data_IF_334615672814
#
_entry.id   IF_334615672814
#
_cell.length_a   1.000
_cell.length_b   1.000
_cell.length_c   1.000
_cell.angle_alpha   90.00
_cell.angle_beta   90.00
_cell.angle_gamma   90.00
#
_symmetry.space_group_name_H-M   'P 1'
#
loop_
_entity.id
_entity.type
_entity.pdbx_description
1 polymer ?
#
# COMPACT_ATOMS: atom_id res chain seq x y z
N UNK A 1 6.71 -6.10 1.00
CA UNK A 1 7.05 -4.80 1.81
C UNK A 1 8.08 -5.51 2.68
N UNK A 2 8.49 -6.39 2.29
CA UNK A 2 10.09 -7.19 3.41
C UNK A 2 10.34 -7.05 4.63
N UNK A 3 8.96 -7.42 5.72
CA UNK A 3 8.77 -7.68 6.76
C UNK A 3 10.28 -8.36 6.76
N UNK A 4 10.25 -7.95 8.81
CA UNK A 4 11.61 -8.45 9.41
C UNK A 4 11.37 -9.62 10.47
N UNK A 5 12.16 -10.29 11.11
CA UNK A 5 11.62 -10.78 12.78
C UNK A 5 11.96 -9.36 13.04
N UNK A 6 10.93 -8.98 14.44
CA UNK A 6 11.74 -8.23 15.51
C UNK A 6 11.02 -6.65 14.99
N UNK A 7 10.55 -6.82 13.90
CA UNK A 7 10.01 -5.59 13.30
C UNK A 7 8.17 -4.83 13.95
N UNK A 8 8.55 -3.65 14.67
CA UNK A 8 7.24 -3.79 14.69
C UNK A 8 6.32 -3.34 13.61
N UNK A 9 4.90 -3.95 13.15
CA UNK A 9 4.37 -3.58 12.11
C UNK A 9 2.68 -3.31 12.64
N UNK A 10 2.39 -2.38 12.58
CA UNK A 10 0.97 -1.77 12.77
C UNK A 10 -0.14 -2.29 11.17
N UNK A 11 -1.07 -3.16 11.34
CA UNK A 11 -2.21 -3.29 10.65
C UNK A 11 -3.39 -1.86 11.10
N UNK A 12 -3.95 -1.30 10.29
CA UNK A 12 -5.08 -0.43 10.45
C UNK A 12 -6.23 -0.51 9.64
N UNK A 13 -7.26 -0.88 9.63
CA UNK A 13 -8.43 -1.34 9.40
C UNK A 13 -9.45 -0.69 9.33
N UNK A 14 -10.93 -0.87 8.88
CA UNK A 14 -12.09 -0.74 9.12
C UNK A 14 -13.00 -1.91 9.82
N UNK A 15 -14.32 -2.09 10.20
CA UNK A 15 -14.28 -3.08 10.62
C UNK A 15 -15.17 -3.94 9.55
N UNK A 16 -15.48 -3.67 8.33
CA UNK A 16 -15.07 -3.95 6.88
C UNK A 16 -14.66 -4.62 6.58
N UNK A 17 -13.28 -4.50 6.64
CA UNK A 17 -11.67 -4.96 6.10
C UNK A 17 -11.02 -5.54 7.34
N UNK A 18 -12.09 -5.89 8.55
CA UNK A 18 -11.14 -6.46 9.40
C UNK A 18 -10.34 -7.71 9.27
N UNK A 19 -11.58 -8.92 8.75
CA UNK A 19 -11.19 -10.11 8.58
C UNK A 19 -9.45 -9.81 7.47
N UNK A 20 -9.49 -8.93 6.56
CA UNK A 20 -8.52 -8.61 5.85
C UNK A 20 -6.96 -8.53 6.94
N UNK A 21 -7.45 -7.36 7.77
CA UNK A 21 -6.62 -6.70 8.55
C UNK A 21 -5.91 -7.82 9.34
N UNK A 22 -6.92 -8.64 10.05
CA UNK A 22 -6.19 -9.88 10.75
C UNK A 22 -5.01 -11.37 10.11
N UNK A 23 -5.59 -11.03 9.24
CA UNK A 23 -4.92 -11.98 8.06
C UNK A 23 -3.67 -11.63 7.92
N UNK A 24 -2.93 -10.08 7.60
CA UNK A 24 -2.11 -9.22 7.43
C UNK A 24 -1.22 -9.35 8.69
N UNK A 25 -1.73 -9.01 9.62
CA UNK A 25 -1.33 -9.30 11.28
C UNK A 25 -0.88 -10.66 11.54
N UNK A 26 -1.76 -11.40 11.33
CA UNK A 26 -1.43 -13.19 11.49
C UNK A 26 0.16 -13.42 10.64
N UNK A 27 0.18 -12.94 9.22
CA UNK A 27 1.05 -13.33 7.98
C UNK A 27 2.35 -12.72 8.59
N UNK A 28 1.96 -11.26 8.88
CA UNK A 28 3.35 -10.11 9.50
C UNK A 28 4.45 -11.45 11.34
N UNK A 29 3.02 -11.42 11.77
CA UNK A 29 4.04 -12.63 13.16
C UNK A 29 4.31 -13.62 12.58
N UNK A 30 3.89 -14.57 11.64
CA UNK A 30 4.42 -15.65 10.40
C UNK A 30 5.91 -15.34 10.13
N UNK A 31 5.79 -13.84 9.99
CA UNK A 31 7.23 -13.79 9.33
C UNK A 31 8.33 -13.32 10.74
N UNK A 32 7.87 -13.49 11.77
CA UNK A 32 8.76 -13.44 13.29
C UNK A 32 8.60 -11.79 13.82
N UNK A 33 7.84 -10.89 13.43
CA UNK A 33 7.33 -9.26 13.66
C UNK A 33 6.37 -9.29 14.91
N UNK A 34 6.59 -7.77 15.55
CA UNK A 34 5.44 -8.02 16.45
C UNK A 34 4.37 -6.97 15.84
N UNK A 35 3.33 -7.42 15.30
CA UNK A 35 2.20 -7.39 14.78
C UNK A 35 1.25 -6.62 15.70
N UNK A 36 0.55 -5.43 15.43
CA UNK A 36 -0.48 -4.67 16.09
C UNK A 36 -1.98 -4.75 14.84
N UNK A 37 -3.22 -4.40 15.25
CA UNK A 37 -3.99 -4.74 14.70
C UNK A 37 -5.12 -3.72 15.30
N UNK A 38 -4.83 -2.02 14.24
CA UNK A 38 -6.23 -1.13 15.03
C UNK A 38 -7.15 -0.89 14.17
N UNK A 39 -8.18 -1.15 14.49
CA UNK A 39 -9.40 -1.13 14.21
C UNK A 39 -10.38 0.58 14.20
N UNK A 40 -10.72 0.87 13.25
CA UNK A 40 -10.82 2.69 13.13
C UNK A 40 -11.87 2.32 12.64
N UNK A 41 -13.02 3.40 12.64
CA UNK A 41 -13.61 4.08 12.21
C UNK A 41 -13.76 4.42 10.68
N UNK A 42 -15.16 4.31 10.21
CA UNK A 42 -14.64 4.74 8.67
C UNK A 42 -14.95 5.94 8.66
N UNK A 43 -13.96 6.55 7.94
CA UNK A 43 -13.95 8.03 7.39
C UNK A 43 -14.74 8.41 6.86
N UNK A 44 -15.09 9.50 6.57
CA UNK A 44 -16.54 10.46 5.72
C UNK A 44 -15.51 10.51 4.12
N UNK A 45 -14.43 10.71 3.91
CA UNK A 45 -13.71 11.08 2.92
C UNK A 45 -12.34 10.73 2.77
N UNK A 46 -12.06 10.12 1.50
CA UNK A 46 -10.83 10.06 1.29
C UNK A 46 -9.96 11.27 1.52
N UNK A 47 -8.26 10.60 2.34
CA UNK A 47 -6.99 11.61 2.81
C UNK A 47 -8.34 12.04 4.47
N UNK A 48 -9.04 11.83 5.10
CA UNK A 48 -10.11 12.01 6.30
C UNK A 48 -8.27 11.46 7.62
N UNK A 49 -7.98 12.28 8.08
CA UNK A 49 -7.15 11.99 9.05
C UNK A 49 -7.46 10.71 9.98
N UNK A 50 -6.52 9.39 10.23
CA UNK A 50 -6.91 8.40 11.33
C UNK A 50 -6.81 9.38 13.00
N UNK A 51 -7.47 8.73 13.37
CA UNK A 51 -7.53 8.99 15.11
C UNK A 51 -6.22 9.31 15.37
N UNK A 52 -5.67 10.24 16.43
CA UNK A 52 -4.63 11.31 16.77
C UNK A 52 -3.79 9.70 17.00
N UNK A 53 -4.26 8.98 17.96
CA UNK A 53 -3.70 8.05 18.63
C UNK A 53 -2.90 6.57 17.17
N UNK A 54 -3.57 6.78 16.02
CA UNK A 54 -3.34 5.71 15.12
C UNK A 54 -2.88 6.16 14.37
N UNK A 55 -2.10 7.24 14.43
CA UNK A 55 -1.49 8.69 13.85
C UNK A 55 -0.14 8.24 14.63
N UNK A 56 -0.49 8.36 15.82
CA UNK A 56 1.23 8.09 16.89
C UNK A 56 1.54 6.96 16.26
N UNK A 57 0.95 6.08 16.52
CA UNK A 57 1.19 4.56 16.07
C UNK A 57 1.88 4.25 14.75
N UNK A 58 1.35 4.81 13.93
CA UNK A 58 1.56 4.65 12.03
C UNK A 58 2.97 5.17 12.23
N UNK A 59 3.78 6.42 13.11
CA UNK A 59 4.71 7.05 13.16
C UNK A 59 6.18 6.29 13.90
N UNK A 60 5.39 5.49 14.45
CA UNK A 60 6.30 4.62 15.85
C UNK A 60 6.92 3.90 15.02
N UNK A 61 5.94 2.88 13.74
CA UNK A 61 5.98 1.62 13.55
C UNK A 61 7.40 1.39 12.29
N UNK A 62 7.87 -0.01 12.32
CA UNK A 62 8.51 0.55 10.83
C UNK A 62 7.83 0.03 9.50
N UNK A 63 6.81 -0.77 9.96
CA UNK A 63 5.96 -1.08 8.26
C UNK A 63 4.50 -0.91 9.23
N UNK A 64 3.66 -0.10 8.30
CA UNK A 64 2.38 -0.05 8.75
C UNK A 64 1.21 -0.76 6.85
N UNK A 65 0.53 -1.28 7.36
CA UNK A 65 -0.34 -2.08 6.45
C UNK A 65 -1.60 -1.18 6.58
N UNK A 66 -2.35 -0.90 5.91
CA UNK A 66 -3.72 -0.03 5.75
C UNK A 66 -4.96 -0.59 4.87
N UNK A 67 -5.50 -1.69 5.06
CA UNK A 67 -6.38 -2.46 4.29
C UNK A 67 -7.46 -0.97 4.67
N UNK A 68 -8.19 0.25 4.27
CA UNK A 68 -8.92 0.49 4.89
C UNK A 68 -9.93 0.64 3.53
N UNK A 69 -11.45 1.26 3.93
CA UNK A 69 -11.93 1.65 2.75
C UNK A 69 -11.59 3.44 2.25
N UNK A 70 -11.41 4.05 3.14
CA UNK A 70 -10.92 5.11 2.28
C UNK A 70 -9.59 5.61 2.60
N UNK A 71 -8.96 5.76 1.65
CA UNK A 71 -7.60 6.28 1.60
C UNK A 71 -6.73 6.86 2.88
N UNK A 72 -5.94 6.40 3.01
CA UNK A 72 -5.22 6.93 3.85
C UNK A 72 -3.59 7.58 3.05
N UNK A 73 -3.62 7.43 1.96
CA UNK A 73 -2.24 7.78 1.20
C UNK A 73 -2.10 9.72 1.27
N UNK A 74 -3.26 10.11 1.51
CA UNK A 74 -3.19 11.61 1.28
C UNK A 74 -3.26 12.30 2.45
N UNK A 75 -2.91 11.84 4.01
CA UNK A 75 -3.24 12.18 5.11
C UNK A 75 -1.69 12.65 5.45
N UNK A 76 -1.83 13.50 6.34
CA UNK A 76 -0.39 14.24 7.21
C UNK A 76 0.29 12.90 8.02
N UNK A 77 -0.80 12.34 8.99
CA UNK A 77 -0.61 10.61 9.68
C UNK A 77 0.66 9.82 8.83
N UNK A 78 -0.06 9.58 7.21
CA UNK A 78 0.97 9.05 6.55
C UNK A 78 2.22 9.48 6.02
N UNK A 79 2.01 11.18 5.14
CA UNK A 79 3.37 11.90 5.01
C UNK A 79 4.32 12.14 6.07
N UNK A 80 3.84 11.98 7.61
CA UNK A 80 4.63 12.44 8.94
C UNK A 80 5.19 10.84 8.89
N UNK A 81 4.57 9.81 8.94
CA UNK A 81 5.27 8.22 9.28
C UNK A 81 6.33 8.10 8.08
N UNK A 82 6.24 8.71 6.77
CA UNK A 82 6.81 7.89 5.57
C UNK A 82 8.34 8.99 6.04
N UNK A 83 8.47 10.17 6.27
CA UNK A 83 9.39 11.54 7.07
C UNK A 83 9.99 10.50 7.76
N UNK A 84 9.30 9.62 8.86
CA UNK A 84 10.49 9.06 9.35
C UNK A 84 10.87 7.64 9.07
N UNK A 85 10.72 7.45 7.90
CA UNK A 85 11.47 6.23 7.35
C UNK A 85 10.36 5.17 7.39
N UNK A 86 9.08 4.91 7.62
CA UNK A 86 8.04 3.82 8.07
C UNK A 86 8.03 3.61 7.04
N UNK A 87 8.16 1.99 6.43
CA UNK A 87 7.22 1.78 5.48
C UNK A 87 6.12 1.73 5.27
N UNK A 88 4.90 2.23 4.32
CA UNK A 88 3.44 2.03 4.04
C UNK A 88 2.85 1.27 3.17
N UNK A 89 1.91 0.83 3.32
CA UNK A 89 1.08 -0.04 2.39
C UNK A 89 -0.36 0.60 2.56
N UNK A 90 -0.80 1.07 1.28
CA UNK A 90 -1.93 1.49 1.95
C UNK A 90 -2.73 0.74 0.57
N UNK A 91 -3.88 0.08 1.20
CA UNK A 91 -5.12 -0.86 0.07
C UNK A 91 -6.50 -0.57 0.31
N UNK A 92 -6.38 0.72 -0.28
CA UNK A 92 -8.22 1.54 -0.08
C UNK A 92 -9.19 0.67 -0.78
N UNK A 93 -10.06 0.76 -0.35
CA UNK A 93 -11.37 -0.59 -1.18
C UNK A 93 -11.06 -2.05 -1.19
N UNK A 94 -9.99 -2.67 -0.89
CA UNK A 94 -9.37 -3.94 -0.73
C UNK A 94 -10.72 -4.85 -0.14
N UNK A 95 -10.90 -5.78 -1.26
CA UNK A 95 -11.86 -7.11 -0.82
C UNK A 95 -11.01 -8.75 -0.77
N UNK A 96 -11.29 -9.28 0.08
CA UNK A 96 -11.04 -10.67 -0.65
C UNK A 96 -11.12 -11.07 -1.70
N UNK A 97 -11.47 -10.62 -2.58
CA UNK A 97 -11.64 -11.44 -4.13
C UNK A 97 -10.74 -10.69 -4.65
N UNK A 98 -10.36 -9.54 -4.56
CA UNK A 98 -9.45 -8.97 -4.91
C UNK A 98 -7.83 -9.00 -4.69
N UNK A 99 -7.82 -9.32 -3.21
CA UNK A 99 -6.91 -9.89 -3.12
C UNK A 99 -6.17 -11.45 -3.55
N UNK A 100 -7.49 -12.20 -3.48
CA UNK A 100 -7.06 -13.55 -3.82
C UNK A 100 -6.37 -13.38 -5.68
N UNK A 101 -7.85 -12.43 -6.41
CA UNK A 101 -6.79 -12.76 -7.65
C UNK A 101 -5.50 -11.77 -8.11
N UNK A 102 -5.35 -10.93 -7.64
CA UNK A 102 -4.03 -10.21 -7.19
C UNK A 102 -2.71 -11.21 -6.82
N UNK A 103 -3.30 -11.96 -5.70
CA UNK A 103 -2.07 -12.67 -5.05
C UNK A 103 -2.03 -14.32 -5.63
N UNK A 104 -2.72 -14.64 -7.06
CA UNK A 104 -2.47 -15.84 -7.65
C UNK A 104 -1.44 -15.33 -8.84
N UNK A 105 -0.80 -14.38 -9.25
CA UNK A 105 0.06 -14.01 -10.26
C UNK A 105 1.44 -14.40 -9.59
N UNK A 106 2.14 -14.66 -10.80
CA UNK A 106 3.66 -14.54 -10.52
C UNK A 106 4.47 -13.31 -10.30
N UNK A 107 4.21 -12.97 -9.29
CA UNK A 107 5.16 -11.80 -8.61
C UNK A 107 6.29 -11.27 -9.83
N UNK A 108 7.32 -12.75 -9.37
CA UNK A 108 8.46 -12.57 -9.97
C UNK A 108 8.42 -11.71 -11.38
N UNK A 109 7.87 -12.49 -12.08
CA UNK A 109 7.35 -12.02 -13.54
C UNK A 109 6.78 -10.42 -13.27
N UNK A 110 5.72 -10.37 -12.54
CA UNK A 110 5.47 -8.69 -12.61
C UNK A 110 6.26 -7.99 -12.51
N UNK A 111 7.20 -8.00 -11.36
CA UNK A 111 8.25 -7.45 -10.86
C UNK A 111 9.88 -7.01 -12.09
N UNK A 112 9.78 -8.28 -12.62
CA UNK A 112 10.45 -8.32 -14.05
C UNK A 112 9.86 -7.35 -14.80
N UNK A 113 8.74 -7.79 -15.59
CA UNK A 113 8.10 -6.64 -16.27
C UNK A 113 8.11 -5.29 -15.82
N UNK A 114 8.00 -4.93 -14.80
CA UNK A 114 7.53 -3.49 -14.36
C UNK A 114 9.29 -2.94 -14.40
N UNK A 115 10.08 -3.73 -14.02
CA UNK A 115 11.61 -3.04 -14.14
C UNK A 115 12.23 -2.82 -15.55
N UNK A 116 11.58 -3.61 -16.47
CA UNK A 116 12.02 -3.61 -18.21
C UNK A 116 11.47 -2.42 -18.44
N UNK A 117 9.74 -2.45 -18.22
CA UNK A 117 9.27 -0.59 -18.13
C UNK A 117 9.89 1.05 -17.42
N UNK A 118 10.27 0.31 -16.37
CA UNK A 118 10.97 1.64 -15.49
C UNK A 118 12.30 1.92 -16.42
N UNK A 119 13.13 1.17 -16.91
CA UNK A 119 14.57 1.06 -17.36
C UNK A 119 14.31 1.79 -18.84
N UNK A 120 13.15 1.14 -19.77
CA UNK A 120 13.15 1.53 -20.79
C UNK A 120 12.70 3.50 -20.76
N UNK A 121 12.08 3.43 -19.41
CA UNK A 121 11.28 4.98 -19.68
C UNK A 121 12.60 6.12 -19.04
N UNK A 122 13.28 5.49 -18.47
CA UNK A 122 14.04 6.13 -17.94
C UNK A 122 15.68 6.47 -18.78
N UNK A 123 15.79 5.69 -19.82
CA UNK A 123 16.44 5.82 -21.26
C UNK A 123 15.78 6.43 -22.17
N UNK A 124 14.26 6.84 -22.06
CA UNK A 124 13.65 7.16 -23.36
C UNK A 124 13.75 8.69 -22.89
N UNK A 125 13.81 9.67 -24.45
CA UNK A 125 13.03 11.02 -24.40
C UNK A 125 12.19 11.23 -24.33
N UNK A 126 10.96 10.36 -25.37
CA UNK A 126 9.51 10.65 -25.61
C UNK A 126 8.72 9.01 -25.01
N UNK A 127 7.83 8.97 -24.59
CA UNK A 127 7.07 7.91 -24.37
C UNK A 127 5.74 7.85 -25.48
N UNK A 128 5.26 6.96 -26.26
CA UNK A 128 3.83 7.26 -26.70
C UNK A 128 2.82 6.24 -26.70
N UNK A 129 1.89 6.80 -26.62
CA UNK A 129 0.62 5.70 -25.55
C UNK A 129 -0.52 5.59 -27.18
N UNK A 130 -0.42 4.61 -27.61
CA UNK A 130 -1.61 4.49 -28.49
C UNK A 130 -2.31 2.90 -28.02
N UNK A 131 -3.66 3.51 -28.69
CA UNK A 131 -4.92 2.43 -28.34
C UNK A 131 -5.88 1.72 -29.83
N UNK A 132 -6.61 0.91 -29.92
CA UNK A 132 -7.71 0.78 -30.99
C UNK A 132 -8.47 1.26 -31.13
N UNK A 133 -8.85 2.22 -30.48
CA UNK A 133 -10.00 3.42 -30.10
C UNK A 133 -10.05 4.65 -29.88
N UNK A 134 -8.56 5.02 -31.14
CA UNK A 134 -7.74 6.05 -31.18
C UNK A 134 -7.04 7.43 -30.72
N UNK A 135 -6.84 6.46 -29.46
CA UNK A 135 -5.58 7.32 -28.41
C UNK A 135 -4.36 7.41 -28.92
N UNK A 136 -4.01 8.41 -29.13
CA UNK A 136 -2.41 8.72 -29.28
C UNK A 136 -1.84 9.94 -28.42
N UNK A 137 -1.27 9.67 -27.46
CA UNK A 137 -0.64 10.69 -26.81
C UNK A 137 1.09 10.34 -26.11
N UNK A 138 1.44 11.75 -26.62
CA UNK A 138 3.11 11.40 -26.62
C UNK A 138 3.33 12.38 -25.32
N UNK A 139 4.32 11.63 -24.69
CA UNK A 139 4.79 12.54 -23.52
C UNK A 139 6.35 12.77 -23.24
N UNK A 140 6.60 13.74 -23.18
CA UNK A 140 8.12 14.58 -23.10
C UNK A 140 8.81 13.58 -21.74
N UNK A 141 9.49 12.68 -21.82
CA UNK A 141 10.00 12.13 -20.29
C UNK A 141 11.42 13.30 -20.33
N UNK A 142 11.63 13.44 -18.74
CA UNK A 142 12.52 14.58 -18.28
C UNK A 142 13.46 13.14 -17.23
#
# INVERSE_FOLDING_TARGET
>A
MGISPGEEVLVVCNPVTEEIGALMRIEAQGDGADATLAVISERDSAAAEPPQAVAAAMAAADVVLAPTIQSLSHTAARKAASEAGVRIGTLPGVTEEMLGRLMTGDLDEIRRRGWAVVTALNRGAEARITCRNGSDLRIGLQ
#
